data_IF_906629278952
#
_entry.id   IF_906629278952
#
_cell.length_a   1.000
_cell.length_b   1.000
_cell.length_c   1.000
_cell.angle_alpha   90.00
_cell.angle_beta   90.00
_cell.angle_gamma   90.00
#
_symmetry.space_group_name_H-M   'P 1'
#
loop_
_entity.id
_entity.type
_entity.pdbx_description
1 polymer ?
#
# COMPACT_ATOMS: atom_id res chain seq x y z
N UNK A 1 51.35 29.24 -29.71
CA UNK A 1 50.92 28.66 -28.42
C UNK A 1 49.47 28.07 -28.39
N UNK A 2 49.15 27.34 -29.06
CA UNK A 2 47.56 26.96 -28.96
C UNK A 2 47.02 25.44 -27.96
N UNK A 3 46.22 26.00 -26.79
CA UNK A 3 46.09 24.75 -26.06
C UNK A 3 45.21 23.96 -26.43
N UNK A 4 45.54 22.64 -26.42
CA UNK A 4 44.69 21.72 -27.60
C UNK A 4 43.33 21.52 -26.72
N UNK A 5 42.21 21.97 -26.67
CA UNK A 5 41.09 21.46 -25.60
C UNK A 5 40.94 20.18 -26.03
N UNK A 6 40.37 19.08 -25.68
CA UNK A 6 40.34 18.07 -25.67
C UNK A 6 39.00 17.33 -25.36
N UNK A 7 37.88 17.43 -26.60
CA UNK A 7 36.46 17.02 -25.87
C UNK A 7 36.24 15.74 -25.79
N UNK A 8 37.12 14.37 -25.40
CA UNK A 8 36.79 13.54 -25.72
C UNK A 8 36.57 12.59 -24.20
N UNK A 9 36.57 13.62 -22.87
CA UNK A 9 36.11 12.87 -21.34
C UNK A 9 35.40 12.88 -20.88
N UNK A 10 34.37 13.62 -21.61
CA UNK A 10 32.99 14.31 -20.78
C UNK A 10 32.11 12.56 -21.13
N UNK A 11 32.83 11.33 -20.65
CA UNK A 11 32.16 10.22 -21.05
C UNK A 11 31.01 10.08 -19.72
N UNK A 12 29.58 10.05 -20.37
CA UNK A 12 28.58 10.24 -19.48
C UNK A 12 28.27 8.69 -19.02
N UNK A 13 28.61 9.11 -17.14
CA UNK A 13 28.45 8.35 -16.24
C UNK A 13 27.54 8.31 -15.69
N UNK A 14 26.07 8.29 -16.51
CA UNK A 14 24.57 8.14 -16.21
C UNK A 14 24.68 6.53 -16.41
N UNK A 15 25.14 5.92 -15.08
CA UNK A 15 25.36 4.87 -14.82
C UNK A 15 23.70 4.17 -14.71
N UNK A 16 23.89 3.27 -15.89
CA UNK A 16 21.85 2.69 -16.00
C UNK A 16 22.29 2.03 -14.51
N UNK A 17 20.97 2.24 -14.04
CA UNK A 17 20.40 1.71 -12.79
C UNK A 17 20.42 0.11 -12.77
N UNK A 18 21.40 -0.71 -12.48
CA UNK A 18 20.90 -2.17 -12.53
C UNK A 18 19.86 -2.58 -12.11
N UNK A 19 18.72 -2.59 -12.16
CA UNK A 19 17.34 -2.90 -11.59
C UNK A 19 17.85 -4.34 -11.40
N UNK A 20 18.22 -5.42 -11.91
CA UNK A 20 18.39 -6.72 -11.48
C UNK A 20 19.20 -6.95 -9.77
N UNK A 21 19.79 -5.82 -9.98
CA UNK A 21 21.02 -5.74 -8.76
C UNK A 21 19.86 -5.42 -7.08
N UNK A 22 18.38 -4.85 -7.86
CA UNK A 22 17.86 -4.21 -6.66
C UNK A 22 16.49 -5.07 -6.05
N UNK A 23 16.80 -6.20 -7.10
CA UNK A 23 15.40 -7.35 -7.23
C UNK A 23 15.96 -8.52 -6.65
N UNK A 24 15.47 -9.45 -5.72
CA UNK A 24 15.84 -10.99 -5.92
C UNK A 24 16.10 -11.30 -6.58
N UNK A 25 16.96 -12.22 -7.15
CA UNK A 25 17.13 -12.83 -8.17
C UNK A 25 16.24 -14.55 -8.04
N UNK A 26 15.32 -14.40 -7.20
CA UNK A 26 14.51 -15.49 -7.00
C UNK A 26 13.34 -15.62 -8.09
N UNK A 27 12.79 -13.60 -7.42
CA UNK A 27 11.28 -13.42 -7.96
C UNK A 27 11.95 -13.06 -9.77
N UNK A 28 13.00 -13.14 -9.94
CA UNK A 28 13.13 -12.78 -11.55
C UNK A 28 13.20 -14.59 -12.01
N UNK A 29 13.71 -15.46 -11.74
CA UNK A 29 13.52 -16.83 -12.24
C UNK A 29 11.62 -17.14 -11.71
N UNK A 30 11.47 -17.39 -10.88
CA UNK A 30 10.44 -18.03 -10.73
C UNK A 30 8.51 -17.01 -11.13
N UNK A 31 8.75 -16.24 -12.26
CA UNK A 31 7.82 -15.15 -12.26
C UNK A 31 6.61 -15.87 -13.14
N UNK A 32 6.38 -17.14 -13.51
CA UNK A 32 5.49 -18.06 -14.22
C UNK A 32 4.80 -18.55 -12.88
N UNK A 33 5.37 -19.24 -11.66
CA UNK A 33 5.04 -19.36 -10.81
C UNK A 33 4.41 -19.13 -10.19
N UNK A 34 4.73 -17.29 -9.98
CA UNK A 34 4.07 -16.15 -9.30
C UNK A 34 3.49 -15.83 -10.17
N UNK A 35 3.21 -15.66 -11.12
CA UNK A 35 1.65 -15.95 -11.94
C UNK A 35 0.68 -16.81 -11.66
N UNK A 36 1.01 -18.02 -11.83
CA UNK A 36 -0.07 -19.27 -11.04
C UNK A 36 -0.70 -19.03 -9.66
N UNK A 37 -0.07 -18.27 -9.05
CA UNK A 37 -0.11 -18.09 -7.30
C UNK A 37 -0.97 -17.05 -7.26
N UNK A 38 -0.16 -15.65 -8.59
CA UNK A 38 -1.59 -14.37 -8.01
C UNK A 38 -2.79 -14.76 -8.46
N UNK A 39 -3.01 -15.46 -10.34
CA UNK A 39 -4.11 -15.26 -10.43
C UNK A 39 -5.03 -16.38 -9.92
N UNK A 40 -4.49 -17.71 -9.14
CA UNK A 40 -5.36 -18.82 -8.26
C UNK A 40 -5.85 -18.37 -7.05
N UNK A 41 -5.02 -17.23 -6.58
CA UNK A 41 -5.11 -16.35 -5.25
C UNK A 41 -6.68 -16.01 -4.67
N UNK A 42 -7.11 -16.57 -3.50
CA UNK A 42 -8.53 -16.24 -2.97
C UNK A 42 -7.97 -15.16 -1.96
N UNK A 43 -9.17 -13.84 -1.26
CA UNK A 43 -10.43 -14.35 -2.02
C UNK A 43 -10.39 -13.70 -3.16
N UNK A 44 -9.24 -12.88 -3.82
CA UNK A 44 -9.36 -12.14 -5.32
C UNK A 44 -8.30 -12.55 -5.32
N UNK A 45 -7.49 -11.83 -6.75
CA UNK A 45 -6.37 -11.87 -7.55
C UNK A 45 -5.03 -11.40 -6.53
N UNK A 46 -4.05 -12.02 -6.05
CA UNK A 46 -3.44 -11.30 -5.09
C UNK A 46 -1.79 -12.32 -4.88
N UNK A 47 -0.47 -11.60 -4.50
CA UNK A 47 0.40 -12.75 -4.31
C UNK A 47 1.15 -11.74 -3.59
N UNK A 48 1.79 -12.70 -2.07
CA UNK A 48 2.59 -12.40 -1.17
C UNK A 48 4.06 -13.29 -1.56
N UNK A 49 5.06 -11.58 -1.91
CA UNK A 49 6.75 -12.75 -1.83
C UNK A 49 7.34 -11.61 -1.11
N UNK A 50 7.66 -13.10 -0.34
CA UNK A 50 9.28 -12.31 1.07
C UNK A 50 10.15 -12.31 0.13
N UNK A 51 11.21 -11.85 0.78
CA UNK A 51 12.51 -11.19 0.20
C UNK A 51 12.22 -10.97 -1.17
N UNK A 52 11.23 -10.27 -1.43
CA UNK A 52 11.26 -9.32 -2.85
C UNK A 52 12.03 -8.76 -3.36
N UNK A 53 13.02 -7.71 -2.42
CA UNK A 53 14.12 -6.98 -2.69
C UNK A 53 15.42 -7.67 -2.94
N UNK A 54 16.24 -7.27 -3.11
CA UNK A 54 17.58 -7.45 -2.41
C UNK A 54 18.04 -7.20 -1.11
N UNK A 55 18.25 -7.96 -0.29
CA UNK A 55 18.24 -7.93 0.87
C UNK A 55 19.41 -6.38 1.59
N UNK A 56 20.48 -6.35 1.18
CA UNK A 56 21.24 -5.28 1.40
C UNK A 56 20.13 -3.61 0.67
N UNK A 57 19.70 -3.81 0.02
CA UNK A 57 18.89 -2.69 -0.94
C UNK A 57 17.78 -2.66 0.23
N UNK A 58 17.03 -3.60 1.10
CA UNK A 58 16.05 -3.67 1.55
C UNK A 58 16.18 -2.60 2.78
N UNK A 59 17.20 -3.43 3.20
CA UNK A 59 17.93 -2.53 4.71
C UNK A 59 18.07 -1.29 4.81
N UNK A 60 18.72 -0.53 3.51
CA UNK A 60 19.20 0.42 3.17
C UNK A 60 17.48 1.19 3.20
N UNK A 61 17.05 0.87 2.73
CA UNK A 61 15.37 1.36 2.23
C UNK A 61 14.72 1.85 4.35
N UNK A 62 15.12 0.48 5.24
CA UNK A 62 14.66 0.78 6.41
C UNK A 62 15.19 1.55 7.05
N UNK A 63 17.14 1.62 7.13
CA UNK A 63 17.94 2.72 7.48
C UNK A 63 17.34 4.08 6.90
N UNK A 64 17.09 4.73 6.05
CA UNK A 64 16.69 5.70 5.17
C UNK A 64 15.35 6.12 5.57
N UNK A 65 14.28 4.99 6.12
CA UNK A 65 12.89 5.23 6.29
C UNK A 65 12.72 6.93 7.50
N UNK A 66 11.89 7.63 6.78
CA UNK A 66 11.95 9.03 7.06
C UNK A 66 11.25 8.92 8.83
N UNK A 67 11.64 9.75 9.36
CA UNK A 67 10.39 9.87 10.93
C UNK A 67 9.30 10.18 10.73
N UNK A 68 8.69 10.00 11.16
CA UNK A 68 7.12 10.08 11.25
C UNK A 68 6.74 12.04 11.48
N UNK A 69 6.35 12.24 10.82
CA UNK A 69 5.98 13.69 10.67
C UNK A 69 3.85 13.64 10.79
N UNK A 70 4.20 14.40 11.60
CA UNK A 70 2.29 14.49 12.35
C UNK A 70 1.87 15.59 11.23
N UNK A 71 2.10 16.45 10.65
CA UNK A 71 1.68 17.48 9.60
C UNK A 71 1.04 16.80 8.17
N UNK A 72 2.23 15.16 7.86
CA UNK A 72 1.75 14.61 7.15
C UNK A 72 0.57 13.33 7.36
N UNK A 73 0.07 13.20 8.66
CA UNK A 73 -0.76 12.44 9.30
C UNK A 73 -2.00 13.03 9.79
N UNK A 74 -2.18 14.39 9.61
CA UNK A 74 -3.04 15.58 9.60
C UNK A 74 -4.55 14.88 8.85
N UNK A 75 -5.59 14.22 9.37
CA UNK A 75 -6.99 13.97 8.38
C UNK A 75 -7.43 15.63 8.44
N UNK A 76 -8.93 15.02 7.03
CA UNK A 76 -9.11 16.30 6.84
C UNK A 76 -10.09 17.28 7.59
N UNK A 77 -10.21 16.85 9.06
CA UNK A 77 -10.41 17.72 10.13
C UNK A 77 -9.04 18.10 11.02
N UNK A 78 -8.18 18.51 10.42
CA UNK A 78 -7.07 19.17 11.18
C UNK A 78 -6.38 17.85 12.53
N UNK A 79 -6.93 16.61 12.77
CA UNK A 79 -6.69 15.53 13.48
C UNK A 79 -5.22 14.98 13.16
N UNK A 80 -4.11 14.76 14.50
CA UNK A 80 -3.30 13.74 13.93
C UNK A 80 -3.86 12.10 14.83
N UNK A 81 -4.64 11.78 13.53
CA UNK A 81 -5.07 10.21 13.30
C UNK A 81 -5.14 9.30 11.95
N UNK A 82 -4.39 10.13 10.90
CA UNK A 82 -4.40 9.34 9.89
C UNK A 82 -2.96 8.86 9.51
N UNK A 83 -2.78 8.01 8.67
CA UNK A 83 -0.91 7.71 8.23
C UNK A 83 -0.65 8.78 7.42
N UNK A 84 0.72 8.79 8.01
CA UNK A 84 1.41 9.78 7.29
C UNK A 84 1.97 9.26 6.13
N UNK A 85 1.51 10.16 5.42
CA UNK A 85 1.71 9.43 3.80
C UNK A 85 2.62 10.43 3.17
N UNK A 86 3.52 9.95 2.81
CA UNK A 86 4.85 11.17 2.24
C UNK A 86 5.05 10.56 0.77
N UNK A 87 4.51 11.15 -0.05
CA UNK A 87 4.19 10.82 -1.86
C UNK A 87 5.46 11.21 -2.70
N UNK A 88 6.45 12.34 -2.10
CA UNK A 88 7.83 12.84 -2.88
C UNK A 88 8.89 12.01 -2.15
N UNK A 89 8.67 10.75 -2.21
CA UNK A 89 9.82 9.82 -1.75
C UNK A 89 11.15 10.03 -2.43
N UNK A 90 11.68 10.22 -3.77
CA UNK A 90 13.02 11.11 -4.26
C UNK A 90 13.77 11.80 -3.49
N UNK A 91 13.27 12.42 -2.39
CA UNK A 91 13.98 13.43 -1.27
C UNK A 91 14.15 12.77 0.01
N UNK A 92 13.62 11.71 0.30
CA UNK A 92 14.39 11.10 1.16
C UNK A 92 15.63 11.01 1.99
N UNK A 93 15.75 10.05 0.41
CA UNK A 93 17.50 9.86 0.39
C UNK A 93 17.80 8.73 -1.09
N UNK A 94 19.06 8.15 -0.99
CA UNK A 94 19.66 7.37 -1.98
C UNK A 94 19.06 6.14 -2.50
N UNK A 95 18.34 5.62 -1.53
CA UNK A 95 17.75 4.54 -1.43
C UNK A 95 16.08 4.36 -1.99
N UNK A 96 15.63 5.45 -1.69
CA UNK A 96 14.50 5.81 -2.22
C UNK A 96 14.31 6.51 -3.45
N UNK A 97 15.18 7.21 -3.82
CA UNK A 97 15.55 7.68 -5.34
C UNK A 97 15.81 6.48 -6.02
N UNK A 98 16.54 5.82 -5.95
CA UNK A 98 16.88 4.37 -6.67
C UNK A 98 15.17 3.74 -6.15
N UNK A 99 14.26 3.29 -5.21
CA UNK A 99 13.02 3.02 -5.59
C UNK A 99 12.65 3.80 -6.55
N UNK A 100 12.38 4.88 -6.81
CA UNK A 100 11.39 5.62 -7.34
C UNK A 100 11.76 5.21 -8.76
N UNK A 101 13.25 5.21 -9.38
CA UNK A 101 13.46 5.07 -10.65
C UNK A 101 13.58 3.66 -11.06
N UNK A 102 13.35 2.63 -10.21
CA UNK A 102 13.28 0.84 -10.12
C UNK A 102 11.77 0.95 -10.62
N UNK A 103 10.81 1.69 -9.95
CA UNK A 103 9.11 1.04 -9.65
C UNK A 103 9.02 1.98 -11.50
N UNK A 104 9.41 3.01 -11.97
CA UNK A 104 9.16 3.63 -13.02
C UNK A 104 9.64 2.91 -14.23
N UNK A 105 10.88 2.31 -14.16
CA UNK A 105 11.54 1.73 -15.21
C UNK A 105 10.60 0.81 -15.71
N UNK A 106 10.55 0.31 -17.03
CA UNK A 106 10.30 -0.53 -17.98
C UNK A 106 10.51 -1.88 -17.48
N UNK A 107 11.62 -2.16 -17.47
CA UNK A 107 12.15 -3.97 -16.67
C UNK A 107 11.02 -3.86 -15.69
N UNK A 108 10.75 -3.20 -14.74
CA UNK A 108 10.57 -3.57 -12.96
C UNK A 108 8.71 -3.46 -13.66
N UNK A 109 8.24 -2.52 -14.62
CA UNK A 109 7.01 -3.03 -15.07
C UNK A 109 6.37 -4.17 -15.63
N UNK A 110 7.48 -4.78 -16.33
CA UNK A 110 7.09 -5.86 -17.55
C UNK A 110 7.76 -6.95 -16.55
N UNK A 111 8.07 -6.90 -15.54
CA UNK A 111 8.26 -7.99 -14.48
C UNK A 111 7.01 -7.94 -13.78
N UNK A 112 6.36 -7.22 -13.08
CA UNK A 112 5.30 -6.91 -12.32
C UNK A 112 4.33 -7.39 -13.38
N UNK A 113 4.12 -6.72 -14.83
CA UNK A 113 2.97 -7.21 -15.72
C UNK A 113 2.98 -9.00 -15.52
N UNK A 114 4.60 -9.36 -15.86
CA UNK A 114 4.49 -10.96 -15.84
C UNK A 114 3.66 -11.90 -14.63
N UNK A 115 4.29 -11.08 -13.49
CA UNK A 115 3.56 -11.81 -12.64
C UNK A 115 2.07 -11.71 -12.44
N UNK A 116 1.30 -10.66 -12.82
CA UNK A 116 0.34 -10.38 -12.61
C UNK A 116 -0.83 -10.93 -13.70
N UNK A 117 -0.20 -11.66 -14.57
CA UNK A 117 -0.73 -11.05 -15.85
C UNK A 117 -1.64 -9.44 -16.81
N UNK A 118 -1.13 -8.44 -15.97
CA UNK A 118 -1.54 -7.39 -16.62
C UNK A 118 -0.37 -6.98 -17.81
N UNK A 119 -0.87 -6.56 -18.75
CA UNK A 119 0.12 -6.14 -19.50
C UNK A 119 0.15 -4.57 -19.59
N UNK A 120 1.05 -3.93 -19.76
CA UNK A 120 0.98 -2.33 -20.49
C UNK A 120 1.03 -1.83 -19.41
N UNK A 121 1.34 -1.69 -18.29
CA UNK A 121 1.33 -1.02 -17.06
C UNK A 121 2.34 0.40 -16.87
N UNK A 122 1.21 1.17 -16.25
CA UNK A 122 1.85 2.89 -16.55
C UNK A 122 1.58 2.90 -14.81
N UNK A 123 3.51 4.12 -14.78
CA UNK A 123 3.49 4.18 -12.93
C UNK A 123 2.67 5.81 -12.92
N UNK A 124 2.66 5.71 -11.97
CA UNK A 124 1.84 7.14 -11.70
C UNK A 124 2.72 8.05 -11.13
N UNK A 125 2.89 9.33 -12.21
CA UNK A 125 4.72 9.80 -11.95
C UNK A 125 3.42 11.34 -10.48
N UNK A 126 2.69 10.89 -9.75
CA UNK A 126 2.35 11.67 -9.02
C UNK A 126 2.26 11.45 -7.59
N UNK A 127 2.21 9.88 -7.56
CA UNK A 127 2.04 9.06 -6.42
C UNK A 127 0.75 9.33 -5.90
N UNK A 128 0.06 9.53 -6.33
CA UNK A 128 -1.34 10.19 -6.04
C UNK A 128 -1.79 8.67 -4.56
N UNK A 129 -2.04 9.29 -3.43
CA UNK A 129 -2.25 8.18 -1.91
C UNK A 129 -1.36 7.19 -1.84
N UNK A 130 0.13 7.41 -2.88
CA UNK A 130 1.32 6.19 -2.70
C UNK A 130 2.71 6.64 -1.92
N UNK A 131 3.92 6.15 -1.96
CA UNK A 131 4.53 7.00 -1.38
C UNK A 131 4.95 6.11 0.22
N UNK A 132 5.86 6.52 1.05
CA UNK A 132 5.92 5.95 2.39
C UNK A 132 4.82 6.36 2.84
N UNK A 133 4.20 4.88 3.65
CA UNK A 133 3.19 5.08 4.57
C UNK A 133 3.60 4.52 6.37
N UNK A 134 3.45 5.31 7.11
CA UNK A 134 3.59 4.95 8.32
C UNK A 134 2.16 5.04 9.63
N UNK A 135 2.24 4.04 10.16
CA UNK A 135 0.83 3.94 11.12
C UNK A 135 1.59 3.64 12.05
N UNK A 136 0.46 4.42 13.46
CA UNK A 136 1.74 4.43 14.69
C UNK A 136 0.06 3.33 15.26
N UNK A 137 0.86 3.06 16.59
CA UNK A 137 0.10 2.82 17.57
C UNK A 137 -1.34 3.25 17.84
N UNK A 138 -2.67 2.50 17.42
CA UNK A 138 -4.17 3.09 18.14
C UNK A 138 -4.75 3.20 16.34
N UNK A 139 -3.85 3.43 15.27
CA UNK A 139 -4.61 3.82 14.20
C UNK A 139 -4.70 2.22 13.63
N UNK A 140 -5.53 2.41 12.59
CA UNK A 140 -6.47 1.34 11.49
C UNK A 140 -6.55 1.53 10.15
N UNK A 141 -7.22 0.99 9.52
CA UNK A 141 -7.69 1.22 8.39
C UNK A 141 -8.96 0.10 7.96
N UNK A 142 -9.75 1.11 7.67
CA UNK A 142 -11.24 0.29 7.67
C UNK A 142 -11.06 -0.50 5.98
N UNK A 143 -12.05 -1.59 6.31
CA UNK A 143 -12.29 -2.43 4.71
C UNK A 143 -12.63 -1.63 3.84
N UNK A 144 -11.92 -1.13 2.98
CA UNK A 144 -12.74 -0.48 1.45
C UNK A 144 -12.34 -1.39 0.14
N UNK A 145 -12.85 -0.59 -0.80
CA UNK A 145 -12.11 -0.75 -2.59
C UNK A 145 -11.74 1.03 -2.41
N UNK A 146 -10.76 0.50 -3.15
CA UNK A 146 -10.03 2.19 -3.97
C UNK A 146 -10.52 2.43 -4.78
N UNK A 147 -10.12 4.03 -4.73
CA UNK A 147 -10.89 4.49 -6.34
C UNK A 147 -10.34 3.64 -7.31
N UNK A 148 -10.97 3.72 -8.61
CA UNK A 148 -11.01 2.78 -9.70
C UNK A 148 -9.96 3.86 -11.10
N UNK A 149 -10.08 5.46 -10.97
CA UNK A 149 -10.25 5.91 -12.22
C UNK A 149 -8.84 6.95 -11.26
N UNK A 150 -7.54 7.04 -11.90
CA UNK A 150 -6.74 8.54 -11.38
C UNK A 150 -7.02 9.81 -11.49
N UNK A 151 -7.47 10.27 -10.60
CA UNK A 151 -7.81 11.64 -10.57
C UNK A 151 -7.47 12.84 -11.46
N UNK A 152 -5.95 12.72 -12.37
CA UNK A 152 -5.27 13.50 -13.11
C UNK A 152 -5.56 12.62 -14.38
N UNK A 153 -4.58 11.52 -14.57
CA UNK A 153 -4.48 10.92 -15.70
C UNK A 153 -6.01 10.02 -16.40
N UNK A 154 -7.04 9.94 -15.43
CA UNK A 154 -8.07 9.43 -15.73
C UNK A 154 -7.75 7.59 -16.55
N UNK A 155 -6.43 7.04 -15.82
CA UNK A 155 -6.20 5.87 -16.57
C UNK A 155 -7.26 4.94 -14.81
N UNK A 156 -7.42 3.74 -15.43
CA UNK A 156 -7.96 2.54 -14.99
C UNK A 156 -6.31 2.06 -13.93
N UNK A 157 -7.10 2.20 -12.53
CA UNK A 157 -6.42 1.62 -11.45
C UNK A 157 -6.12 0.25 -11.13
N UNK A 158 -4.86 -0.33 -11.53
CA UNK A 158 -5.17 -1.84 -11.75
C UNK A 158 -4.42 -2.46 -10.59
N UNK A 159 -3.68 -1.77 -10.26
CA UNK A 159 -2.36 -2.71 -9.36
C UNK A 159 -1.80 -1.98 -7.73
N UNK A 160 -2.22 -2.30 -6.30
CA UNK A 160 -1.38 -2.01 -5.74
C UNK A 160 -0.50 -3.08 -5.27
N UNK A 161 0.99 -2.70 -5.30
CA UNK A 161 1.96 -2.89 -4.97
C UNK A 161 2.24 -2.04 -3.63
N UNK A 162 2.74 -2.98 -2.31
CA UNK A 162 2.95 -2.47 -1.11
C UNK A 162 4.11 -3.53 -0.65
N UNK A 163 5.33 -2.28 -0.65
CA UNK A 163 6.93 -3.17 0.29
C UNK A 163 6.39 -2.70 1.73
N UNK A 164 6.20 -3.82 2.46
CA UNK A 164 6.89 -3.76 4.14
C UNK A 164 8.20 -3.63 4.43
N UNK A 165 8.50 -2.46 5.60
CA UNK A 165 9.93 -2.44 5.95
C UNK A 165 9.99 -2.32 7.58
N UNK A 166 9.00 -3.36 7.89
CA UNK A 166 9.16 -3.55 9.51
C UNK A 166 10.00 -4.83 10.12
N UNK A 167 10.99 -4.31 10.54
CA UNK A 167 12.34 -5.58 10.86
C UNK A 167 11.61 -6.66 11.70
N UNK A 168 10.35 -6.09 12.55
CA UNK A 168 9.96 -7.17 13.65
C UNK A 168 8.11 -6.60 13.39
N UNK A 169 7.16 -7.23 13.43
CA UNK A 169 5.84 -7.70 13.52
C UNK A 169 4.84 -8.85 14.04
N UNK A 170 4.13 -8.90 14.64
CA UNK A 170 3.31 -9.44 14.78
C UNK A 170 1.97 -9.84 14.29
N UNK A 171 0.99 -10.51 14.65
CA UNK A 171 -0.36 -10.93 13.55
C UNK A 171 -0.89 -10.37 15.41
N UNK A 172 -1.30 -10.40 16.67
CA UNK A 172 -1.66 -9.90 17.52
C UNK A 172 -1.34 -8.55 17.96
N UNK A 173 -0.57 -7.50 16.84
CA UNK A 173 -0.25 -6.68 17.67
C UNK A 173 -1.74 -6.09 16.57
N UNK A 174 -2.16 -6.29 15.65
CA UNK A 174 -3.07 -5.78 14.48
C UNK A 174 -2.23 -5.26 13.24
N UNK A 175 -2.54 -4.38 12.16
CA UNK A 175 -1.84 -4.29 11.46
C UNK A 175 -1.66 -5.11 10.66
N UNK A 176 -1.73 -6.14 10.22
CA UNK A 176 -2.05 -7.03 9.44
C UNK A 176 -2.60 -6.85 8.53
N UNK A 177 -2.36 -6.61 6.76
CA UNK A 177 -3.03 -6.59 5.81
C UNK A 177 -4.21 -7.43 5.94
N UNK A 178 -5.28 -6.60 5.76
CA UNK A 178 -7.05 -8.05 5.45
C UNK A 178 -7.19 -7.75 3.69
N UNK A 179 -7.10 -9.04 3.50
CA UNK A 179 -7.90 -9.13 1.90
C UNK A 179 -9.18 -9.83 2.68
N UNK A 180 -10.10 -9.18 2.04
CA UNK A 180 -11.64 -9.81 2.42
C UNK A 180 -12.43 -10.21 1.66
N UNK A 181 -13.18 -11.41 1.65
CA UNK A 181 -14.29 -11.81 0.27
C UNK A 181 -15.74 -10.89 0.41
N UNK A 182 -15.58 -10.92 1.93
CA UNK A 182 -16.87 -9.73 1.69
C UNK A 182 -17.03 -9.12 3.27
N UNK A 183 -16.49 -8.16 3.59
CA UNK A 183 -16.41 -7.58 4.59
C UNK A 183 -17.59 -7.08 5.56
N UNK A 184 -18.87 -7.64 4.39
CA UNK A 184 -20.10 -7.61 5.25
C UNK A 184 -20.75 -8.55 6.16
N UNK A 185 -19.95 -9.51 6.09
CA UNK A 185 -19.98 -10.70 6.62
C UNK A 185 -19.62 -10.56 8.23
N UNK A 186 -20.04 -11.49 8.85
CA UNK A 186 -19.26 -11.52 10.70
C UNK A 186 -17.89 -12.30 10.06
N UNK A 187 -16.71 -11.96 11.06
CA UNK A 187 -15.27 -12.20 10.65
C UNK A 187 -15.79 -13.80 10.76
N UNK A 188 -16.09 -14.54 11.52
CA UNK A 188 -16.31 -15.87 11.23
C UNK A 188 -16.69 -16.45 9.96
N UNK A 189 -17.36 -16.02 9.19
CA UNK A 189 -17.90 -16.33 7.96
C UNK A 189 -16.86 -15.51 6.86
N UNK A 190 -16.42 -14.43 6.95
CA UNK A 190 -15.65 -14.04 5.93
C UNK A 190 -14.51 -14.95 5.55
N UNK A 191 -14.19 -15.41 4.85
CA UNK A 191 -12.83 -15.70 3.99
C UNK A 191 -11.84 -14.58 3.99
N UNK A 192 -11.16 -14.12 5.18
CA UNK A 192 -10.28 -13.55 5.42
C UNK A 192 -8.64 -13.69 5.03
N UNK A 193 -7.89 -13.65 4.18
CA UNK A 193 -6.56 -13.60 4.12
C UNK A 193 -5.55 -12.41 5.12
N UNK A 194 -4.74 -12.83 5.54
CA UNK A 194 -3.93 -11.66 6.56
C UNK A 194 -2.70 -12.15 6.30
N UNK A 195 -2.07 -10.56 6.10
CA UNK A 195 -0.85 -10.61 5.80
C UNK A 195 0.40 -9.88 6.81
N UNK A 196 0.56 -10.48 7.11
CA UNK A 196 2.06 -9.32 8.82
C UNK A 196 2.62 -8.04 7.74
N UNK A 197 2.96 -7.18 8.20
CA UNK A 197 3.34 -6.46 7.46
C UNK A 197 5.47 -6.79 7.81
N UNK A 198 5.78 -7.60 7.34
CA UNK A 198 7.09 -8.02 7.60
C UNK A 198 7.94 -7.46 6.63
N UNK A 199 9.62 -6.66 6.98
CA UNK A 199 10.51 -6.33 6.24
C UNK A 199 10.66 -7.13 4.76
N UNK A 200 11.15 -6.82 3.79
CA UNK A 200 11.44 -6.93 2.28
C UNK A 200 9.61 -7.74 1.99
N UNK A 201 8.62 -8.02 2.65
CA UNK A 201 7.69 -8.34 2.17
C UNK A 201 6.82 -7.50 1.07
N UNK A 202 6.65 -8.11 -0.03
CA UNK A 202 6.10 -7.46 -0.95
C UNK A 202 4.30 -8.42 -1.05
N UNK A 203 3.26 -7.41 -1.21
CA UNK A 203 2.00 -8.02 -1.31
C UNK A 203 1.71 -7.29 -2.84
N UNK A 204 1.30 -8.07 -3.89
CA UNK A 204 0.66 -7.34 -5.40
C UNK A 204 -0.97 -7.50 -5.10
N UNK A 205 -1.72 -6.76 -5.30
CA UNK A 205 -2.91 -7.37 -5.28
C UNK A 205 -3.82 -6.65 -6.60
N UNK A 206 -4.95 -7.31 -7.30
CA UNK A 206 -5.83 -6.39 -8.15
C UNK A 206 -6.74 -5.51 -7.95
N UNK A 207 -6.95 -4.71 -7.98
CA UNK A 207 -8.04 -3.50 -7.67
C UNK A 207 -9.73 -3.73 -8.41
N UNK A 208 -10.22 -3.53 -7.67
CA UNK A 208 -11.63 -3.99 -8.54
C UNK A 208 -12.93 -4.05 -7.84
N UNK A 209 -14.07 -3.86 -8.19
CA UNK A 209 -15.06 -3.44 -7.19
C UNK A 209 -15.19 -4.60 -6.17
N UNK A 210 -14.43 -5.43 -5.77
CA UNK A 210 -14.54 -6.74 -4.78
C UNK A 210 -13.57 -6.59 -4.11
N UNK A 211 -12.38 -5.95 -4.18
CA UNK A 211 -10.95 -6.07 -3.94
C UNK A 211 -10.96 -5.67 -2.26
N UNK A 212 -11.95 -5.75 -1.34
CA UNK A 212 -11.75 -5.29 -0.36
C UNK A 212 -10.69 -5.55 0.82
N UNK A 213 -9.89 -4.65 0.83
CA UNK A 213 -8.87 -4.45 2.24
C UNK A 213 -8.81 -3.26 3.32
N UNK A 214 -7.87 -3.83 4.11
CA UNK A 214 -8.01 -2.98 5.52
C UNK A 214 -6.82 -3.77 6.51
N UNK A 215 -6.63 -3.34 7.68
CA UNK A 215 -6.07 -3.68 8.39
C UNK A 215 -6.85 -2.93 10.08
N UNK A 216 -6.77 -4.17 11.21
CA UNK A 216 -7.15 -3.79 12.54
C UNK A 216 -6.19 -2.98 13.00
N UNK A 217 -6.79 -2.31 13.67
CA UNK A 217 -6.00 -1.00 14.57
C UNK A 217 -5.10 -1.79 15.42
N UNK A 218 -3.78 -1.06 15.09
CA UNK A 218 -2.47 -1.88 15.95
C UNK A 218 -2.62 -1.50 17.36
N UNK A 219 -2.25 -2.31 18.13
CA UNK A 219 -2.33 -2.38 19.20
C UNK A 219 -0.78 -3.22 19.92
N UNK A 220 0.37 -2.49 19.91
CA UNK A 220 1.32 -2.80 20.26
C UNK A 220 1.53 -3.26 21.94
N UNK A 221 2.33 -3.83 22.13
CA UNK A 221 2.86 -4.18 23.82
C UNK A 221 3.32 -3.44 24.62
N UNK A 222 3.46 -3.33 25.86
CA UNK A 222 4.43 -2.39 26.40
C UNK A 222 6.05 -2.72 26.30
N UNK A 223 6.59 -1.20 25.85
CA UNK A 223 8.06 -1.96 25.66
C UNK A 223 7.71 -1.56 24.20
N UNK A 224 6.89 -2.07 23.02
CA UNK A 224 6.57 -1.82 21.48
C UNK A 224 6.43 -0.47 20.97
N UNK A 225 5.87 0.33 22.09
CA UNK A 225 5.09 1.25 21.16
C UNK A 225 5.61 2.69 20.85
N UNK A 226 7.26 2.44 20.51
CA UNK A 226 8.11 2.98 20.29
C UNK A 226 7.94 2.60 18.45
N UNK A 227 7.26 1.40 18.03
CA UNK A 227 7.55 0.83 16.58
C UNK A 227 6.65 1.66 16.19
N UNK A 228 6.50 1.16 14.85
CA UNK A 228 5.24 1.80 13.84
C UNK A 228 5.24 0.88 12.29
N UNK A 229 4.22 1.23 11.67
CA UNK A 229 3.72 -0.05 10.69
C UNK A 229 4.35 1.14 9.19
N UNK A 230 5.09 0.47 8.92
CA UNK A 230 6.08 1.52 7.91
C UNK A 230 5.75 0.36 6.64
N UNK A 231 6.04 1.25 5.26
CA UNK A 231 5.66 0.30 3.95
C UNK A 231 5.52 1.56 2.86
N UNK A 232 6.30 1.12 2.19
CA UNK A 232 5.99 1.92 0.32
C UNK A 232 5.20 1.39 -0.53
N UNK A 233 4.34 2.22 -0.72
CA UNK A 233 3.28 1.74 -1.48
C UNK A 233 3.30 2.01 -2.73
N UNK A 234 2.69 1.70 -3.85
CA UNK A 234 2.80 1.99 -5.08
C UNK A 234 1.66 1.60 -5.82
N UNK A 235 0.84 1.97 -6.88
CA UNK A 235 -0.67 1.38 -7.70
C UNK A 235 -0.03 1.77 -9.14
N UNK A 236 -0.48 1.00 -9.93
CA UNK A 236 0.00 0.37 -11.18
C UNK A 236 -1.32 0.70 -11.94
N UNK A 237 -1.33 1.63 -12.95
CA UNK A 237 -2.91 1.81 -14.05
C UNK A 237 -2.43 1.38 -15.55
N UNK A 238 -3.63 1.17 -16.11
CA UNK A 238 -3.18 0.92 -17.51
C UNK A 238 -4.59 1.74 -18.36
N UNK A 239 -4.59 2.87 -19.29
CA UNK A 239 -5.12 3.35 -20.17
C UNK A 239 -6.56 2.13 -20.76
N UNK A 240 -6.23 1.13 -20.84
CA UNK A 240 -7.84 0.19 -21.05
C UNK A 240 -7.41 -0.77 -19.85
N UNK A 241 -8.87 -0.86 -19.76
CA UNK A 241 -9.14 -1.90 -18.76
C UNK A 241 -10.22 -3.22 -19.60
N UNK A 242 -10.35 -4.34 -19.55
CA UNK A 242 -11.34 -5.38 -20.15
C UNK A 242 -12.97 -4.38 -19.52
N UNK A 243 -14.01 -4.64 -20.56
CA UNK A 243 -14.89 -3.90 -20.28
C UNK A 243 -16.13 -4.66 -18.83
N UNK A 244 -15.64 -6.26 -18.91
CA UNK A 244 -16.54 -7.06 -18.26
C UNK A 244 -15.69 -6.81 -16.55
N UNK A 245 -14.46 -6.15 -16.77
CA UNK A 245 -13.75 -5.65 -15.36
C UNK A 245 -13.98 -3.88 -14.68
N UNK A 246 -14.45 -3.59 -15.80
CA UNK A 246 -15.03 -2.30 -15.36
C UNK A 246 -15.71 -1.77 -14.93
N UNK A 247 -16.23 -0.96 -13.71
CA UNK A 247 -17.65 -0.63 -12.99
C UNK A 247 -17.30 0.80 -13.46
N UNK A 248 -18.19 1.49 -12.97
CA UNK A 248 -18.50 3.10 -12.82
C UNK A 248 -17.77 3.18 -11.91
N UNK A 249 -17.35 4.49 -12.42
CA UNK A 249 -16.44 5.85 -11.58
C UNK A 249 -16.73 6.25 -10.12
N UNK A 250 -15.82 5.57 -9.20
CA UNK A 250 -16.23 5.97 -8.14
C UNK A 250 -14.97 6.12 -7.04
N UNK A 251 -14.99 7.28 -6.01
CA UNK A 251 -13.92 7.19 -4.87
C UNK A 251 -13.68 5.88 -4.01
N UNK A 252 -12.46 6.12 -2.94
CA UNK A 252 -12.71 5.10 -2.44
C UNK A 252 -13.87 4.56 -1.14
N UNK A 253 -14.31 3.61 -1.73
CA UNK A 253 -15.65 3.22 -0.82
C UNK A 253 -15.33 2.07 0.39
N UNK A 254 -15.82 2.92 1.71
CA UNK A 254 -15.57 1.86 2.91
C UNK A 254 -17.06 1.08 3.06
N UNK A 255 -16.60 -0.31 3.78
CA UNK A 255 -17.33 -1.04 4.49
C UNK A 255 -18.21 0.00 5.54
N UNK A 256 -19.83 0.09 5.15
CA UNK A 256 -20.27 0.58 6.14
C UNK A 256 -20.68 -0.10 7.57
N UNK A 257 -19.92 0.53 8.92
CA UNK A 257 -20.25 0.16 9.89
C UNK A 257 -21.66 0.47 10.22
N UNK A 258 -22.62 -0.47 10.43
CA UNK A 258 -23.48 -0.60 11.36
C UNK A 258 -23.78 -0.55 12.82
N UNK A 259 -24.65 0.09 13.79
CA UNK A 259 -24.94 0.44 14.77
C UNK A 259 -24.95 -0.79 15.11
N UNK A 260 -24.50 -1.58 16.19
CA UNK A 260 -24.83 -3.15 16.51
C UNK A 260 -25.62 -3.98 17.11
N UNK A 261 -26.63 -4.77 16.74
CA UNK A 261 -27.94 -4.90 17.37
C UNK A 261 -28.27 -5.23 18.94
N UNK A 262 -26.59 -5.33 19.64
CA UNK A 262 -26.97 -5.28 21.14
C UNK A 262 -27.14 -3.87 21.69
N UNK A 263 -26.74 -3.31 21.04
CA UNK A 263 -26.72 -1.80 21.13
C UNK A 263 -28.54 -1.77 21.15
N UNK A 264 -29.48 -1.46 22.35
CA UNK A 264 -31.03 -1.99 22.43
C UNK A 264 -31.41 -0.75 23.77
N UNK A 265 -32.60 -0.34 23.37
CA UNK A 265 -33.12 0.84 23.90
C UNK A 265 -33.04 0.66 25.90
N UNK A 266 -32.66 1.49 26.40
CA UNK A 266 -32.52 1.57 28.01
C UNK A 266 -31.35 0.81 28.59
N UNK A 267 -30.51 0.65 27.21
CA UNK A 267 -29.37 -0.21 27.78
C UNK A 267 -27.96 1.00 28.34
N UNK A 268 -27.18 0.74 29.56
CA UNK A 268 -26.43 1.82 30.16
C UNK A 268 -25.20 1.53 29.36
N UNK A 269 -24.86 2.36 28.71
CA UNK A 269 -23.36 2.80 28.49
C UNK A 269 -22.08 2.64 29.27
N UNK A 270 -21.19 1.79 28.87
CA UNK A 270 -20.07 1.89 29.59
C UNK A 270 -19.05 2.70 29.21
N UNK A 271 -18.00 3.00 29.59
CA UNK A 271 -17.12 3.97 28.88
C UNK A 271 -16.44 3.43 27.26
N UNK A 272 -16.22 1.91 27.28
CA UNK A 272 -15.98 1.12 26.16
C UNK A 272 -17.01 1.49 25.19
N UNK A 273 -18.49 1.00 24.90
CA UNK A 273 -19.72 1.15 24.52
C UNK A 273 -19.91 2.28 23.83
N UNK A 274 -19.49 3.49 24.92
CA UNK A 274 -19.52 4.83 24.60
C UNK A 274 -18.02 5.43 23.75
N UNK A 275 -17.36 5.24 23.60
CA UNK A 275 -15.86 5.32 22.65
C UNK A 275 -16.34 4.32 21.16
N UNK A 276 -17.08 3.40 21.25
CA UNK A 276 -17.58 2.85 20.05
C UNK A 276 -18.36 3.14 19.24
N UNK A 277 -19.40 3.54 20.04
CA UNK A 277 -20.82 4.77 19.45
C UNK A 277 -20.28 5.71 19.08
N UNK A 278 -18.87 6.82 19.62
CA UNK A 278 -18.49 8.09 19.25
C UNK A 278 -17.12 8.08 18.07
N UNK A 279 -16.68 7.00 17.86
CA UNK A 279 -15.89 5.79 16.91
C UNK A 279 -16.91 5.78 15.44
N UNK A 280 -17.90 5.60 15.95
CA UNK A 280 -18.83 5.05 14.04
C UNK A 280 -19.11 6.77 14.21
N UNK A 281 -19.97 7.53 14.75
CA UNK A 281 -20.06 8.54 14.43
C UNK A 281 -18.97 9.43 13.98
N UNK A 282 -18.02 9.41 14.46
CA UNK A 282 -17.32 10.18 13.59
C UNK A 282 -16.85 9.36 12.26
N UNK A 283 -16.59 7.81 11.90
CA UNK A 283 -16.21 7.60 10.52
C UNK A 283 -17.37 7.34 10.14
N UNK A 284 -18.71 7.55 10.39
CA UNK A 284 -19.96 8.17 9.24
C UNK A 284 -19.34 9.86 9.01
N UNK A 285 -19.00 10.97 10.00
CA UNK A 285 -19.19 12.11 9.24
C UNK A 285 -18.21 12.48 8.67
N UNK A 286 -17.43 12.01 8.34
CA UNK A 286 -15.68 11.57 7.66
C UNK A 286 -16.26 11.35 6.50
N UNK A 287 -17.07 10.18 6.30
CA UNK A 287 -17.34 9.70 5.14
C UNK A 287 -18.30 10.88 4.22
N UNK A 288 -19.25 11.15 5.36
CA UNK A 288 -20.26 12.31 4.74
C UNK A 288 -19.33 13.30 4.39
N UNK A 289 -18.26 14.31 5.06
CA UNK A 289 -17.58 15.31 4.11
C UNK A 289 -17.29 14.96 3.04
N UNK A 290 -16.79 13.36 2.38
CA UNK A 290 -16.08 13.15 1.35
C UNK A 290 -17.08 13.07 0.03
N UNK A 291 -18.22 13.16 0.40
CA UNK A 291 -19.08 13.36 -0.92
C UNK A 291 -20.09 14.56 -0.98
N UNK A 292 -19.19 15.47 -0.20
CA UNK A 292 -19.81 16.96 -0.64
C UNK A 292 -18.41 17.78 -0.28
#
# INVERSE_FOLDING_TARGET
MGDLYNPSLAKDLSSKMNFEALINPRVLADKSTLCDQFVSAKPFRHIVIDDFLNGEYCQRLIEEFPDFDEELAINENGEIGAKAVREQIRGIGPAFKSLDELTKSRPFRDLVGSITGISALQHDPYYFGGGTHENRNGQGLDAHVDFNYHPVTRQHRRLNLIVYLNPEWEDAWGGSLQLHRDPYLPPSQDDIKLVTPLANRCVIFETNEYSWHGFRRIQLPAGKQHLSRKSFALYYYTDTRPAQETGPEHSTIYVEEHLPEWYAAGMTLDGDSLQHIRNLVASRDQHLKRLY
#
